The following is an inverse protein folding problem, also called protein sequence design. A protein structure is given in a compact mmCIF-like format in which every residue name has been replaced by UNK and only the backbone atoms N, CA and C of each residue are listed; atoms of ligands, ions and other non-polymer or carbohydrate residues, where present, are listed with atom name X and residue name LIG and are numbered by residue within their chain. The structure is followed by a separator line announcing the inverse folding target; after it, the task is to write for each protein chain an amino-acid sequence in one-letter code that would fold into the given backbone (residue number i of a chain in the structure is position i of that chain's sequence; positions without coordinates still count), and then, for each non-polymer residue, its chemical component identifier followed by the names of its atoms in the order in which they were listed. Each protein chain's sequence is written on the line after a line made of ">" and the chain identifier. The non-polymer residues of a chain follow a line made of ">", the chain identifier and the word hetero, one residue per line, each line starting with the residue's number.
data_IF_550971380044
#
_entry.id   IF_550971380044
#
_cell.length_a   1.000
_cell.length_b   1.000
_cell.length_c   1.000
_cell.angle_alpha   90.00
_cell.angle_beta   90.00
_cell.angle_gamma   90.00
#
_symmetry.space_group_name_H-M   'P 1'
#
loop_
_entity.id
_entity.type
_entity.pdbx_description
1 polymer ?
#
# COMPACT_ATOMS: atom_id res chain seq x y z
N UNK A 1 23.79 6.57 -4.32
CA UNK A 1 25.29 6.03 -5.48
C UNK A 1 24.59 4.34 -5.58
N UNK A 2 24.60 3.51 -5.01
CA UNK A 2 24.79 2.04 -4.49
C UNK A 2 23.46 1.74 -5.76
N UNK A 3 22.57 2.12 -5.64
CA UNK A 3 21.04 1.73 -6.36
C UNK A 3 21.19 1.89 -7.29
N UNK A 4 21.89 3.12 -7.94
CA UNK A 4 21.93 3.75 -9.23
C UNK A 4 22.76 2.73 -10.25
N UNK A 5 24.25 2.54 -9.62
CA UNK A 5 25.08 1.49 -10.12
C UNK A 5 24.35 0.14 -9.99
N UNK A 6 23.88 -0.42 -9.82
CA UNK A 6 22.98 -1.55 -9.65
C UNK A 6 22.10 -1.51 -11.36
N UNK A 7 20.96 -0.44 -11.07
CA UNK A 7 20.08 -0.14 -12.55
C UNK A 7 21.35 -0.15 -13.12
N UNK A 8 22.11 0.51 -13.34
CA UNK A 8 23.29 1.18 -14.44
C UNK A 8 23.60 -0.63 -14.97
N UNK A 9 23.92 -1.13 -13.70
CA UNK A 9 25.06 -2.80 -14.61
C UNK A 9 23.48 -3.42 -14.92
N UNK A 10 22.39 -3.33 -14.67
CA UNK A 10 21.14 -4.16 -15.09
C UNK A 10 20.81 -3.90 -16.58
N UNK A 11 21.14 -2.36 -16.86
CA UNK A 11 20.16 -1.86 -17.65
C UNK A 11 21.04 -1.57 -19.26
N UNK A 12 21.93 -1.85 -18.40
CA UNK A 12 23.38 -1.53 -19.63
C UNK A 12 23.67 -0.48 -20.10
N UNK A 13 23.32 0.69 -19.56
CA UNK A 13 22.98 2.53 -19.95
C UNK A 13 24.09 2.74 -19.62
N UNK A 14 24.99 3.33 -20.46
CA UNK A 14 26.11 4.06 -20.05
C UNK A 14 25.39 5.44 -19.13
N UNK A 15 26.19 6.05 -18.40
CA UNK A 15 25.84 6.79 -17.43
C UNK A 15 25.47 8.56 -18.17
N UNK A 16 24.27 8.90 -17.48
CA UNK A 16 24.23 10.21 -18.51
C UNK A 16 24.51 11.08 -18.98
N UNK A 17 24.87 11.49 -20.17
CA UNK A 17 26.54 12.10 -20.90
C UNK A 17 27.53 11.49 -21.37
N UNK A 18 27.36 10.18 -21.40
CA UNK A 18 28.44 9.35 -22.07
C UNK A 18 27.71 8.74 -23.31
N UNK A 19 27.22 9.49 -24.51
CA UNK A 19 27.54 9.07 -25.95
C UNK A 19 28.66 8.56 -26.61
N UNK A 20 28.70 7.55 -26.61
CA UNK A 20 30.27 7.13 -27.71
C UNK A 20 29.76 5.96 -28.42
N UNK A 21 29.54 6.74 -30.06
CA UNK A 21 29.03 5.72 -30.90
C UNK A 21 29.79 4.55 -30.68
N UNK A 22 29.57 3.24 -31.49
CA UNK A 22 29.85 2.79 -32.46
C UNK A 22 29.18 0.95 -32.39
N UNK A 23 28.50 0.77 -33.52
CA UNK A 23 27.51 -0.35 -33.46
C UNK A 23 28.23 -1.71 -33.54
N UNK A 24 29.86 -1.89 -33.73
CA UNK A 24 30.36 -3.37 -33.83
C UNK A 24 30.74 -4.05 -32.59
N UNK A 25 31.16 -3.69 -31.35
CA UNK A 25 31.40 -4.27 -30.07
C UNK A 25 30.35 -4.61 -29.51
N UNK A 26 28.64 -5.04 -30.22
CA UNK A 26 27.79 -5.77 -28.93
C UNK A 26 27.50 -6.78 -28.85
N UNK A 27 28.08 -8.00 -29.32
CA UNK A 27 27.76 -9.06 -28.96
C UNK A 27 28.88 -9.58 -27.53
N UNK A 28 30.15 -9.47 -28.52
CA UNK A 28 31.39 -9.72 -26.60
C UNK A 28 30.63 -9.20 -25.85
N UNK A 29 30.47 -8.11 -25.91
CA UNK A 29 29.83 -7.18 -24.80
C UNK A 29 28.55 -7.35 -24.42
N UNK A 30 27.46 -8.48 -24.88
CA UNK A 30 26.23 -8.46 -24.68
C UNK A 30 26.56 -10.10 -23.69
N UNK A 31 27.24 -11.17 -23.79
CA UNK A 31 27.75 -12.04 -22.96
C UNK A 31 28.22 -11.82 -21.83
N UNK A 32 29.24 -10.69 -21.70
CA UNK A 32 30.20 -10.35 -20.67
C UNK A 32 29.03 -9.55 -19.33
N UNK A 33 28.19 -9.04 -20.10
CA UNK A 33 27.10 -7.91 -19.29
C UNK A 33 26.07 -8.89 -18.94
N UNK A 34 26.02 -10.21 -19.39
CA UNK A 34 24.52 -11.18 -18.60
C UNK A 34 25.70 -11.85 -17.62
N UNK A 35 27.04 -11.94 -17.78
CA UNK A 35 27.96 -12.76 -16.76
C UNK A 35 27.81 -11.36 -15.59
N UNK A 36 28.10 -10.65 -15.65
CA UNK A 36 28.45 -9.23 -15.01
C UNK A 36 27.37 -9.17 -14.21
N UNK A 37 25.50 -9.59 -15.00
CA UNK A 37 24.60 -9.19 -13.97
C UNK A 37 23.97 -10.29 -13.45
N UNK A 38 24.28 -11.33 -13.59
CA UNK A 38 24.19 -12.61 -13.20
C UNK A 38 24.86 -12.27 -11.58
N UNK A 39 26.60 -12.50 -12.06
CA UNK A 39 27.63 -12.36 -10.62
C UNK A 39 26.97 -11.37 -9.78
N UNK A 40 26.06 -10.09 -10.27
CA UNK A 40 25.26 -9.15 -9.23
C UNK A 40 24.22 -9.86 -8.53
N UNK A 41 23.56 -10.09 -9.37
CA UNK A 41 22.10 -10.81 -9.01
C UNK A 41 22.58 -11.64 -8.18
N UNK A 42 23.76 -12.89 -8.11
CA UNK A 42 24.42 -14.06 -7.00
C UNK A 42 24.87 -13.24 -5.62
N UNK A 43 25.46 -11.99 -5.95
CA UNK A 43 26.04 -11.65 -4.84
C UNK A 43 25.23 -10.60 -4.12
N UNK A 44 23.83 -9.91 -4.45
CA UNK A 44 22.97 -9.13 -4.29
C UNK A 44 21.42 -9.94 -3.51
N UNK A 45 21.18 -11.01 -4.09
CA UNK A 45 20.94 -12.30 -3.18
C UNK A 45 21.08 -12.57 -1.68
N UNK A 46 22.41 -12.35 -1.83
CA UNK A 46 22.67 -12.85 -0.45
C UNK A 46 22.69 -11.93 0.74
N UNK A 47 23.18 -10.68 -0.01
CA UNK A 47 23.59 -9.55 1.02
C UNK A 47 22.23 -8.28 1.23
N UNK A 48 21.50 -8.62 0.47
CA UNK A 48 20.17 -7.75 0.73
C UNK A 48 19.95 -8.09 1.63
N UNK A 49 19.36 -9.22 2.31
CA UNK A 49 18.59 -9.16 3.35
C UNK A 49 18.93 -8.25 4.46
N UNK A 50 20.66 -8.91 4.67
CA UNK A 50 21.59 -8.07 5.80
C UNK A 50 21.40 -6.61 5.77
N UNK A 51 21.33 -6.05 4.41
CA UNK A 51 21.37 -4.70 4.27
C UNK A 51 20.07 -4.18 4.51
N UNK A 52 18.96 -4.80 4.14
CA UNK A 52 17.83 -4.33 5.07
C UNK A 52 17.40 -4.03 6.99
N UNK A 53 18.28 -5.75 6.95
CA UNK A 53 18.35 -5.49 8.60
C UNK A 53 18.62 -4.44 8.98
N UNK A 54 20.66 -4.16 8.47
CA UNK A 54 20.82 -2.75 9.12
C UNK A 54 20.65 -2.02 9.19
N UNK A 55 19.94 -1.35 7.90
CA UNK A 55 19.37 0.02 7.92
C UNK A 55 18.05 0.40 7.77
N UNK A 56 17.72 -1.71 8.64
CA UNK A 56 16.22 -1.44 8.78
C UNK A 56 15.18 0.24 8.75
N UNK A 57 15.77 0.92 10.47
CA UNK A 57 15.50 1.85 11.19
C UNK A 57 15.54 3.57 9.90
N UNK A 58 16.25 3.30 8.60
CA UNK A 58 16.32 4.36 8.52
C UNK A 58 15.72 4.45 6.96
N UNK A 59 14.43 5.25 6.93
CA UNK A 59 13.92 5.34 5.64
C UNK A 59 14.42 5.56 4.50
N UNK A 60 15.76 6.83 4.84
CA UNK A 60 16.19 7.06 3.73
C UNK A 60 17.35 6.09 2.96
N UNK A 61 17.34 5.56 3.58
CA UNK A 61 18.68 4.31 3.25
C UNK A 61 18.08 3.46 2.67
N UNK A 62 16.93 2.46 3.70
CA UNK A 62 15.80 1.37 3.15
C UNK A 62 15.15 1.41 1.83
N UNK A 63 14.69 2.28 1.78
CA UNK A 63 13.66 2.66 0.54
C UNK A 63 14.22 2.46 -0.74
N UNK A 64 15.42 2.77 -0.91
CA UNK A 64 16.10 2.72 -2.41
C UNK A 64 17.17 1.20 -2.37
N UNK A 65 17.11 0.88 -0.76
CA UNK A 65 17.85 -0.54 -0.77
C UNK A 65 16.75 -1.60 -1.32
N UNK A 66 15.23 -1.56 -0.87
CA UNK A 66 13.80 -2.26 -1.45
C UNK A 66 13.93 -2.30 -3.21
N UNK A 67 14.37 -1.21 -3.46
CA UNK A 67 14.48 -1.41 -5.25
C UNK A 67 15.62 -2.80 -6.31
N UNK A 68 16.05 -2.38 -5.05
CA UNK A 68 17.26 -3.32 -5.68
C UNK A 68 16.80 -4.68 -6.02
N UNK A 69 15.79 -5.71 -5.65
CA UNK A 69 15.56 -6.62 -6.66
C UNK A 69 14.33 -7.10 -7.98
N UNK A 70 14.19 -5.28 -8.24
CA UNK A 70 13.75 -5.47 -9.55
C UNK A 70 14.82 -4.80 -10.67
N UNK A 71 16.06 -4.97 -10.02
CA UNK A 71 16.95 -5.08 -10.95
C UNK A 71 17.88 -6.61 -10.80
N UNK A 72 17.71 -7.31 -10.13
CA UNK A 72 18.42 -8.94 -9.90
C UNK A 72 17.25 -9.62 -10.98
N UNK A 73 18.37 -10.55 -11.39
CA UNK A 73 17.39 -12.23 -12.12
C UNK A 73 17.49 -12.65 -10.60
N UNK A 74 16.19 -12.97 -10.66
CA UNK A 74 15.59 -14.02 -9.19
C UNK A 74 15.44 -15.20 -9.06
N UNK A 75 15.86 -16.03 -10.77
CA UNK A 75 16.15 -17.25 -11.06
C UNK A 75 17.22 -18.03 -10.49
N UNK A 76 18.12 -16.85 -10.02
CA UNK A 76 19.45 -17.63 -8.99
C UNK A 76 18.77 -18.29 -7.50
N UNK A 77 17.67 -18.30 -7.42
CA UNK A 77 17.37 -18.81 -6.45
C UNK A 77 16.89 -20.17 -6.53
N UNK A 78 16.79 -20.93 -7.64
CA UNK A 78 17.03 -22.36 -8.27
C UNK A 78 18.02 -22.86 -7.76
N UNK A 79 19.05 -22.14 -7.73
CA UNK A 79 20.54 -22.38 -7.55
C UNK A 79 20.50 -22.74 -5.86
N UNK A 80 21.32 -24.25 -5.57
CA UNK A 80 21.28 -25.13 -4.52
C UNK A 80 21.86 -24.09 -3.60
N UNK A 81 20.73 -23.50 -2.06
CA UNK A 81 21.24 -23.19 -0.94
C UNK A 81 20.57 -21.85 -0.82
N UNK A 82 20.33 -21.19 -2.51
CA UNK A 82 20.03 -19.62 -2.30
C UNK A 82 18.82 -19.41 -1.79
N UNK A 83 17.70 -20.20 -1.48
CA UNK A 83 16.85 -20.11 -0.95
C UNK A 83 16.47 -19.79 0.28
N UNK A 84 17.34 -20.08 1.45
CA UNK A 84 17.66 -19.49 3.06
C UNK A 84 17.52 -18.00 2.75
N UNK A 85 18.22 -17.37 1.74
CA UNK A 85 18.52 -16.19 1.51
C UNK A 85 17.20 -15.52 0.84
N UNK A 86 16.48 -16.14 0.40
CA UNK A 86 15.06 -15.73 -0.10
C UNK A 86 14.26 -15.56 1.21
N UNK A 87 14.11 -16.55 1.62
CA UNK A 87 13.32 -16.79 3.17
C UNK A 87 13.71 -15.46 4.35
N UNK A 88 15.53 -15.47 4.45
CA UNK A 88 15.50 -14.46 4.91
C UNK A 88 15.24 -12.85 4.32
N UNK A 89 15.34 -12.81 3.28
CA UNK A 89 14.38 -11.54 2.47
C UNK A 89 13.16 -11.17 3.05
N UNK A 90 12.71 -12.10 2.51
CA UNK A 90 10.97 -11.94 2.59
C UNK A 90 10.57 -11.72 4.39
N UNK A 91 11.37 -12.57 5.06
CA UNK A 91 11.51 -12.11 6.86
C UNK A 91 11.56 -10.45 6.58
N UNK A 92 12.96 -10.12 6.28
CA UNK A 92 12.72 -8.88 6.81
C UNK A 92 11.82 -7.84 5.90
N UNK A 93 11.54 -8.28 4.98
CA UNK A 93 10.30 -7.61 3.68
C UNK A 93 8.99 -7.31 4.93
N UNK A 94 8.73 -8.44 6.07
CA UNK A 94 7.56 -8.86 7.14
C UNK A 94 7.84 -7.23 8.36
N UNK A 95 9.34 -7.66 8.44
CA UNK A 95 10.14 -6.94 9.53
C UNK A 95 9.75 -5.31 9.13
N UNK A 96 10.20 -4.96 8.04
CA UNK A 96 10.25 -3.32 7.49
C UNK A 96 8.59 -3.24 7.38
N UNK A 97 7.91 -4.15 7.05
CA UNK A 97 6.29 -3.60 6.61
C UNK A 97 5.39 -3.34 8.35
N UNK A 98 6.20 -4.41 9.36
CA UNK A 98 5.40 -3.85 10.48
C UNK A 98 5.90 -3.08 11.36
N UNK A 99 7.03 -2.57 10.84
CA UNK A 99 7.79 -1.35 12.29
C UNK A 99 7.90 -0.05 11.46
N UNK A 100 7.68 -0.26 9.73
CA UNK A 100 7.22 1.36 9.57
C UNK A 100 5.66 1.79 9.13
N UNK A 101 5.55 3.12 9.11
CA UNK A 101 4.63 3.52 9.23
C UNK A 101 4.56 4.66 7.90
N UNK A 102 5.99 4.84 7.43
CA UNK A 102 6.32 6.19 6.32
C UNK A 102 5.74 5.23 4.99
N UNK A 103 4.71 5.79 4.31
CA UNK A 103 4.30 5.46 2.87
C UNK A 103 5.21 5.15 1.87
N UNK A 104 5.91 5.95 1.65
CA UNK A 104 7.04 5.57 0.54
C UNK A 104 7.80 4.19 1.25
N UNK A 105 7.69 4.13 1.75
CA UNK A 105 8.92 1.90 2.77
C UNK A 105 7.69 2.01 2.29
N UNK A 106 6.51 1.57 2.79
CA UNK A 106 5.50 0.75 2.81
C UNK A 106 5.31 0.12 1.13
N UNK A 107 5.31 1.33 0.31
CA UNK A 107 4.89 0.89 -1.04
C UNK A 107 6.51 0.66 -1.83
N UNK A 108 7.32 1.25 -1.23
CA UNK A 108 8.58 0.12 -1.62
C UNK A 108 8.55 -0.86 -1.34
N UNK A 109 8.29 -1.87 -0.04
CA UNK A 109 7.61 -2.95 0.49
C UNK A 109 7.01 -3.83 -0.60
N UNK A 110 5.69 -3.45 -0.92
CA UNK A 110 4.77 -3.46 -1.48
C UNK A 110 5.28 -4.43 -2.95
N UNK A 111 5.96 -3.16 -3.62
CA UNK A 111 6.79 -3.10 -4.98
C UNK A 111 7.82 -4.29 -4.52
N UNK A 112 8.94 -4.50 -3.86
CA UNK A 112 9.75 -5.66 -3.99
C UNK A 112 8.86 -7.29 -3.65
N UNK A 113 7.93 -6.91 -2.81
CA UNK A 113 7.20 -8.61 -2.61
C UNK A 113 6.50 -8.88 -3.99
N UNK A 114 6.00 -7.33 -5.07
CA UNK A 114 5.93 -7.98 -6.32
C UNK A 114 6.24 -8.14 -7.10
N UNK A 115 7.89 -8.19 -6.99
CA UNK A 115 8.77 -8.53 -7.56
C UNK A 115 9.21 -10.26 -7.50
N UNK A 116 9.32 -10.70 -6.01
CA UNK A 116 9.40 -12.23 -5.80
C UNK A 116 8.07 -12.73 -6.24
N UNK A 117 7.07 -12.17 -6.20
CA UNK A 117 5.62 -12.86 -6.16
C UNK A 117 5.32 -13.02 -7.86
N UNK A 118 6.51 -12.28 -9.21
CA UNK A 118 5.83 -12.40 -10.27
C UNK A 118 5.60 -14.44 -10.64
N UNK A 119 4.79 -14.93 -11.12
CA UNK A 119 4.32 -16.23 -11.07
C UNK A 119 5.24 -16.72 -12.22
N UNK A 120 6.27 -16.21 -12.92
CA UNK A 120 7.27 -16.90 -13.88
C UNK A 120 8.28 -17.40 -12.93
N UNK A 121 8.38 -16.53 -11.90
CA UNK A 121 10.25 -16.46 -11.30
C UNK A 121 10.15 -17.21 -10.27
N UNK A 122 11.45 -17.60 -10.27
CA UNK A 122 11.88 -19.07 -9.31
C UNK A 122 11.55 -18.24 -7.36
N UNK A 123 11.38 -17.10 -7.49
CA UNK A 123 11.28 -17.14 -5.93
C UNK A 123 9.32 -17.62 -5.69
N UNK A 124 8.64 -17.20 -6.67
CA UNK A 124 7.09 -17.34 -6.11
C UNK A 124 6.51 -18.59 -5.53
N UNK A 125 7.11 -19.64 -5.63
CA UNK A 125 6.33 -20.64 -4.68
C UNK A 125 7.00 -19.98 -3.62
N UNK A 126 7.76 -19.45 -2.62
CA UNK A 126 7.94 -18.98 -1.47
C UNK A 126 7.40 -17.47 -0.89
N UNK A 127 7.67 -16.62 -2.22
CA UNK A 127 7.18 -15.43 -1.98
C UNK A 127 5.26 -15.10 -1.86
N UNK A 128 4.69 -16.03 -2.67
CA UNK A 128 3.16 -15.53 -2.60
C UNK A 128 2.66 -16.16 -1.50
N UNK A 129 3.18 -16.79 -1.02
CA UNK A 129 2.44 -17.88 0.23
C UNK A 129 2.82 -16.68 1.23
N UNK A 130 4.03 -15.99 1.47
CA UNK A 130 4.41 -14.90 2.61
C UNK A 130 4.07 -13.88 2.28
N UNK A 131 3.78 -13.52 1.12
CA UNK A 131 2.46 -12.29 0.98
C UNK A 131 1.36 -12.55 1.44
N UNK A 132 0.35 -13.26 1.01
CA UNK A 132 -0.29 -13.95 1.63
C UNK A 132 -0.58 -13.57 3.02
N UNK A 133 0.70 -14.51 3.66
CA UNK A 133 0.08 -14.52 5.30
C UNK A 133 0.70 -13.24 5.96
N UNK A 134 1.28 -12.63 5.48
CA UNK A 134 1.20 -11.20 5.79
C UNK A 134 -0.02 -9.77 5.57
N UNK A 135 -0.91 -10.46 4.57
CA UNK A 135 -1.98 -9.74 4.45
C UNK A 135 -2.89 -10.28 5.64
N UNK A 136 -3.08 -11.58 5.44
CA UNK A 136 -3.99 -11.98 6.31
C UNK A 136 -3.69 -11.74 8.41
N UNK A 137 -2.13 -11.27 8.42
CA UNK A 137 -2.05 -10.99 9.73
C UNK A 137 -2.34 -9.21 9.89
N UNK A 138 -2.81 -8.84 8.90
CA UNK A 138 -2.96 -7.62 9.15
C UNK A 138 -4.16 -7.27 8.79
N UNK A 139 -5.24 -7.81 7.88
CA UNK A 139 -6.65 -8.38 7.94
C UNK A 139 -6.96 -8.34 9.18
N UNK A 140 -6.39 -9.95 10.11
CA UNK A 140 -6.64 -10.25 11.12
C UNK A 140 -6.46 -9.21 12.12
N UNK A 141 -5.38 -8.24 11.88
CA UNK A 141 -5.58 -7.33 13.60
C UNK A 141 -6.53 -5.94 13.04
N UNK A 142 -6.84 -6.06 11.34
CA UNK A 142 -7.87 -4.59 11.45
C UNK A 142 -9.57 -5.31 11.57
N UNK A 143 -9.97 -6.31 11.29
CA UNK A 143 -11.24 -6.95 11.43
C UNK A 143 -11.14 -6.17 13.01
N UNK A 144 -11.19 -7.01 13.78
CA UNK A 144 -11.56 -6.61 15.50
C UNK A 144 -11.40 -5.32 16.15
N UNK A 145 -10.18 -4.70 15.45
CA UNK A 145 -10.38 -3.21 15.74
C UNK A 145 -11.68 -2.45 15.47
N UNK A 146 -11.70 -2.79 13.26
CA UNK A 146 -13.25 -2.35 13.13
C UNK A 146 -14.49 -2.36 14.25
N UNK A 147 -14.39 -3.75 13.96
CA UNK A 147 -15.72 -4.32 15.07
C UNK A 147 -15.67 -3.42 16.39
N UNK A 148 -15.18 -2.95 17.42
CA UNK A 148 -15.02 -2.63 18.29
C UNK A 148 -15.08 -1.24 18.00
N UNK A 149 -14.23 -0.29 16.67
CA UNK A 149 -14.72 1.06 16.16
C UNK A 149 -16.10 1.19 16.16
N UNK A 150 -16.74 0.04 15.12
CA UNK A 150 -18.52 0.33 14.51
C UNK A 150 -19.59 0.47 16.25
N UNK A 151 -18.69 -0.63 17.01
CA UNK A 151 -19.45 -0.47 18.44
C UNK A 151 -19.80 0.87 19.36
N UNK A 152 -18.51 0.92 19.50
CA UNK A 152 -17.92 2.27 20.19
C UNK A 152 -18.99 3.41 19.41
N UNK A 153 -18.57 3.47 18.28
CA UNK A 153 -19.23 4.83 17.13
C UNK A 153 -20.93 4.28 17.36
N UNK A 154 -21.65 3.00 17.47
CA UNK A 154 -23.10 2.99 17.78
C UNK A 154 -23.58 3.67 19.17
N UNK A 155 -22.77 3.38 20.23
CA UNK A 155 -22.96 3.94 21.14
C UNK A 155 -22.52 5.68 21.65
N UNK A 156 -22.23 6.68 20.33
CA UNK A 156 -21.63 7.30 20.77
C UNK A 156 -20.02 7.86 21.41
N UNK A 157 -19.38 6.49 21.68
CA UNK A 157 -18.46 6.50 22.47
C UNK A 157 -17.15 6.54 21.53
N UNK A 158 -16.10 7.71 21.84
CA UNK A 158 -14.98 7.32 21.26
C UNK A 158 -14.23 6.27 20.93
N UNK A 159 -13.17 5.96 19.77
CA UNK A 159 -12.01 5.22 20.30
C UNK A 159 -11.03 5.84 21.36
N UNK A 160 -10.17 5.25 21.50
CA UNK A 160 -8.47 5.67 22.53
C UNK A 160 -7.79 6.33 21.20
N UNK A 161 -6.77 7.26 21.25
CA UNK A 161 -5.72 7.43 20.15
C UNK A 161 -4.95 6.14 20.23
N UNK A 162 -4.28 5.52 20.88
CA UNK A 162 -4.12 4.11 20.73
C UNK A 162 -4.48 3.27 19.77
N UNK A 163 -5.70 3.25 19.81
CA UNK A 163 -7.21 2.36 19.28
C UNK A 163 -6.59 2.88 17.44
N UNK A 164 -6.76 3.83 17.72
CA UNK A 164 -7.24 4.56 16.38
C UNK A 164 -5.97 4.75 15.34
N UNK A 165 -4.96 4.70 16.31
CA UNK A 165 -3.88 4.48 15.73
C UNK A 165 -3.07 3.42 14.97
N UNK A 166 -3.92 2.55 15.68
CA UNK A 166 -3.33 1.29 15.32
C UNK A 166 -4.19 0.67 13.99
N UNK A 167 -5.50 1.76 13.72
CA UNK A 167 -6.50 1.13 12.57
C UNK A 167 -6.02 2.08 11.68
N UNK A 168 -5.46 3.00 11.57
CA UNK A 168 -5.17 3.84 10.64
C UNK A 168 -3.84 3.35 10.01
N UNK A 169 -2.77 2.99 11.21
CA UNK A 169 -1.57 2.13 10.54
C UNK A 169 -1.64 0.74 9.76
N UNK A 170 -2.88 0.25 10.69
CA UNK A 170 -3.18 -1.12 9.33
C UNK A 170 -3.38 -0.82 8.14
N UNK A 171 -4.80 -0.13 7.64
CA UNK A 171 -5.16 0.38 6.68
C UNK A 171 -3.91 1.20 5.94
N UNK A 172 -3.58 2.03 6.05
CA UNK A 172 -2.09 2.44 5.30
C UNK A 172 -1.27 1.51 4.83
N UNK A 173 -0.75 0.34 5.84
CA UNK A 173 -0.16 -0.83 5.21
C UNK A 173 -0.85 -1.66 4.03
N UNK A 174 -2.16 -2.12 4.58
CA UNK A 174 -3.06 -2.41 3.41
C UNK A 174 -3.28 -1.35 1.98
N UNK A 175 -2.72 -0.56 2.44
CA UNK A 175 -3.12 0.13 1.19
C UNK A 175 -2.06 0.14 0.22
N UNK A 176 -1.05 0.32 0.90
CA UNK A 176 0.46 -0.03 -0.16
C UNK A 176 0.23 -1.19 -0.48
N UNK A 177 -0.12 -2.37 0.03
CA UNK A 177 0.07 -3.49 -0.97
C UNK A 177 -1.17 -3.69 -2.00
N UNK A 178 -2.34 -3.43 -1.87
CA UNK A 178 -3.37 -2.89 -2.92
C UNK A 178 -2.63 -2.42 -3.74
N UNK A 179 -2.11 -1.84 -4.21
CA UNK A 179 -1.15 -1.13 -4.52
C UNK A 179 -0.36 -1.52 -5.94
N UNK A 180 0.38 -3.16 -5.27
CA UNK A 180 1.32 -3.67 -6.43
C UNK A 180 0.59 -5.38 -6.30
N UNK A 181 -0.41 -5.43 -5.46
CA UNK A 181 -0.87 -7.09 -5.41
C UNK A 181 -2.54 -7.39 -5.05
N UNK A 182 -3.22 -8.09 -6.17
CA UNK A 182 -4.63 -8.06 -5.83
C UNK A 182 -4.47 -8.80 -4.69
N UNK A 183 -5.76 -8.13 -3.72
CA UNK A 183 -6.12 -8.63 -2.36
C UNK A 183 -7.84 -8.94 -2.40
N UNK A 184 -8.18 -9.05 -3.65
CA UNK A 184 -9.84 -9.19 -3.85
C UNK A 184 -9.95 -10.25 -3.09
N UNK A 185 -9.79 -11.10 -2.85
CA UNK A 185 -10.10 -12.43 -2.01
C UNK A 185 -10.14 -12.01 -0.51
N UNK A 186 -9.30 -10.98 -0.14
CA UNK A 186 -9.49 -10.48 1.99
C UNK A 186 -11.03 -10.16 1.94
N UNK A 187 -11.85 -9.91 0.54
CA UNK A 187 -13.18 -8.79 0.90
C UNK A 187 -13.30 -7.65 1.53
N UNK A 188 -11.59 -7.09 1.66
CA UNK A 188 -11.49 -5.44 2.36
C UNK A 188 -12.65 -4.17 1.71
N UNK A 189 -12.96 -4.99 0.92
CA UNK A 189 -14.19 -3.18 -0.07
C UNK A 189 -15.27 -3.16 1.11
N UNK A 190 -16.12 -4.60 0.95
CA UNK A 190 -17.17 -4.63 1.73
C UNK A 190 -17.39 -4.18 3.48
N UNK A 191 -15.50 -4.34 3.90
CA UNK A 191 -15.72 -3.77 5.50
C UNK A 191 -15.34 -2.39 4.92
N UNK A 192 -15.16 -1.79 3.97
CA UNK A 192 -14.65 -0.58 4.30
C UNK A 192 -16.13 0.16 3.74
N UNK A 193 -17.06 -0.37 3.15
CA UNK A 193 -17.92 0.13 2.15
C UNK A 193 -19.15 0.13 3.45
N UNK A 194 -19.20 -1.16 4.16
CA UNK A 194 -20.18 -0.88 5.83
C UNK A 194 -19.71 -0.12 6.41
N UNK A 195 -18.20 0.84 6.39
CA UNK A 195 -18.02 1.95 7.77
C UNK A 195 -18.08 2.87 6.93
N UNK A 196 -18.01 3.26 5.79
CA UNK A 196 -18.59 4.39 4.95
C UNK A 196 -20.07 4.38 5.17
N UNK A 197 -20.64 3.24 4.77
CA UNK A 197 -22.33 3.66 4.58
C UNK A 197 -22.53 3.79 6.23
N UNK A 198 -22.16 3.47 7.59
CA UNK A 198 -22.16 3.35 8.43
C UNK A 198 -22.48 5.05 9.14
N UNK A 199 -21.13 5.65 8.56
CA UNK A 199 -21.07 6.88 9.07
C UNK A 199 -22.03 7.69 8.29
N UNK A 200 -22.13 7.23 7.26
CA UNK A 200 -23.46 8.16 5.82
C UNK A 200 -24.95 8.31 6.65
N UNK A 201 -25.13 6.72 7.44
CA UNK A 201 -26.52 6.88 8.08
C UNK A 201 -26.67 7.94 9.38
N UNK A 202 -25.04 7.65 10.08
CA UNK A 202 -25.08 8.49 11.44
C UNK A 202 -25.31 10.15 11.07
N UNK A 203 -24.37 10.48 10.15
CA UNK A 203 -24.59 12.16 9.40
C UNK A 203 -25.99 12.32 8.75
N UNK A 204 -27.17 11.26 8.91
CA UNK A 204 -28.14 11.82 7.85
C UNK A 204 -29.55 11.11 9.11
N UNK A 205 -29.29 10.90 10.10
CA UNK A 205 -30.10 11.24 11.28
C UNK A 205 -30.80 12.46 11.56
N UNK A 206 -32.21 12.76 10.88
CA UNK A 206 -32.82 13.40 11.15
C UNK A 206 -32.55 14.66 12.03
N UNK A 207 -31.84 16.17 11.69
CA UNK A 207 -32.38 17.28 12.37
C UNK A 207 -33.47 17.42 12.79
N UNK A 208 -34.47 16.94 13.73
CA UNK A 208 -35.85 17.35 14.06
C UNK A 208 -35.27 18.80 14.69
N UNK A 209 -35.69 19.75 13.93
CA UNK A 209 -36.04 21.02 14.26
C UNK A 209 -36.65 20.91 13.00
N UNK A 210 -38.47 21.26 13.06
CA UNK A 210 -39.06 22.01 12.43
C UNK A 210 -38.88 23.33 12.91
N UNK A 211 -38.86 24.62 11.78
CA UNK A 211 -40.16 25.02 11.74
C UNK A 211 -40.54 25.24 10.44
N UNK A 212 -41.67 24.86 9.68
CA UNK A 212 -42.31 25.46 8.53
C UNK A 212 -41.64 26.71 7.96
N UNK A 213 -41.93 26.20 6.42
CA UNK A 213 -42.56 27.75 5.59
C UNK A 213 -42.66 26.72 4.15
N UNK A 214 -43.61 27.48 3.87
CA UNK A 214 -44.60 26.23 2.44
C UNK A 214 -43.57 25.99 1.30
N UNK A 215 -44.05 25.27 -0.05
CA UNK A 215 -43.99 25.47 -1.34
C UNK A 215 -42.24 24.78 -1.81
N UNK A 216 -42.95 24.00 -2.54
CA UNK A 216 -42.53 23.06 -3.49
C UNK A 216 -42.98 22.91 -5.28
N UNK A 217 -42.77 22.65 -6.27
CA UNK A 217 -41.72 23.21 -6.49
C UNK A 217 -42.03 23.04 -8.42
N UNK A 218 -41.22 23.47 -8.84
CA UNK A 218 -40.90 22.24 -9.81
C UNK A 218 -39.61 21.58 -10.57
N UNK A 219 -39.55 20.70 -10.86
CA UNK A 219 -38.70 19.39 -12.13
C UNK A 219 -37.36 20.28 -12.92
N UNK A 220 -36.13 19.75 -12.51
CA UNK A 220 -35.21 19.45 -13.24
C UNK A 220 -34.79 18.18 -13.60
N UNK A 221 -34.44 17.54 -14.49
CA UNK A 221 -33.88 16.53 -14.99
C UNK A 221 -32.28 16.49 -15.29
N UNK A 222 -31.72 15.89 -14.25
CA UNK A 222 -30.18 15.85 -14.84
C UNK A 222 -29.56 14.52 -14.17
N UNK A 223 -29.60 14.30 -15.26
CA UNK A 223 -28.60 12.40 -15.79
C UNK A 223 -27.45 13.12 -15.21
N UNK A 224 -26.11 12.10 -14.57
CA UNK A 224 -25.19 11.96 -14.26
C UNK A 224 -24.00 13.15 -13.57
N UNK A 225 -23.51 12.65 -13.07
CA UNK A 225 -22.78 13.81 -11.92
C UNK A 225 -23.32 13.71 -10.36
N UNK A 226 -23.22 12.28 -9.48
CA UNK A 226 -23.01 12.20 -8.22
C UNK A 226 -22.71 10.84 -7.99
N UNK A 227 -21.25 10.37 -7.97
CA UNK A 227 -20.41 10.27 -6.86
C UNK A 227 -19.63 11.11 -6.36
N UNK A 228 -19.22 12.10 -6.91
CA UNK A 228 -17.96 12.67 -6.18
C UNK A 228 -18.53 13.63 -5.06
N UNK A 229 -19.92 14.07 -5.02
CA UNK A 229 -20.42 15.08 -4.17
C UNK A 229 -20.68 14.27 -2.75
N UNK A 230 -21.04 13.38 -2.48
CA UNK A 230 -21.08 12.36 -1.10
C UNK A 230 -20.08 12.49 -0.40
N UNK A 231 -18.30 11.99 -1.26
CA UNK A 231 -16.96 11.71 -0.13
C UNK A 231 -16.88 13.47 0.41
N UNK A 232 -16.89 14.52 -0.59
CA UNK A 232 -16.92 16.12 -0.08
C UNK A 232 -17.88 16.49 1.01
N UNK A 233 -19.25 15.87 0.95
CA UNK A 233 -19.81 16.07 2.13
C UNK A 233 -19.50 15.39 3.35
N UNK A 234 -18.96 13.90 3.92
CA UNK A 234 -18.16 13.79 4.72
C UNK A 234 -17.07 14.32 4.87
N UNK A 235 -16.35 15.00 4.04
CA UNK A 235 -15.54 16.09 4.39
C UNK A 235 -15.43 17.68 4.63
N UNK A 236 -16.84 18.17 4.57
CA UNK A 236 -16.94 19.92 4.59
C UNK A 236 -17.28 19.57 6.03
N UNK A 237 -16.06 20.55 6.69
CA UNK A 237 -16.12 21.29 8.03
C UNK A 237 -17.20 22.27 8.15
N UNK A 238 -18.17 21.91 8.84
CA UNK A 238 -19.35 22.86 9.10
C UNK A 238 -18.50 23.52 9.99
N UNK A 239 -18.91 24.73 10.85
CA UNK A 239 -18.22 25.24 11.51
C UNK A 239 -18.91 25.17 13.12
N UNK A 240 -18.63 24.33 13.72
CA UNK A 240 -18.80 23.65 15.38
C UNK A 240 -17.73 24.62 16.18
N UNK A 241 -18.11 25.00 17.15
CA UNK A 241 -17.00 25.85 17.99
C UNK A 241 -15.80 24.89 18.09
N UNK A 242 -14.28 25.63 18.72
CA UNK A 242 -13.25 24.80 18.54
C UNK A 242 -13.01 23.80 19.32
N UNK A 243 -13.56 23.80 20.62
CA UNK A 243 -13.16 23.10 21.94
C UNK A 243 -14.32 21.60 21.56
N UNK A 244 -15.29 21.25 20.60
CA UNK A 244 -16.00 19.96 20.32
C UNK A 244 -15.61 19.54 19.57
N UNK A 245 -14.93 20.50 18.37
CA UNK A 245 -14.72 19.55 16.96
C UNK A 245 -13.67 18.93 16.85
N UNK A 246 -12.55 19.01 18.09
CA UNK A 246 -11.02 17.84 18.44
C UNK A 246 -11.68 16.56 18.75
N UNK A 247 -12.89 16.37 19.12
CA UNK A 247 -13.64 15.26 19.54
C UNK A 247 -14.17 14.16 18.56
N UNK A 248 -15.44 15.26 18.21
CA UNK A 248 -16.79 15.36 16.94
C UNK A 248 -16.06 14.24 16.23
N UNK A 249 -15.18 14.35 15.54
CA UNK A 249 -14.93 13.46 14.78
C UNK A 249 -13.27 12.54 14.58
N UNK A 250 -13.61 11.44 14.08
CA UNK A 250 -12.31 10.70 13.75
C UNK A 250 -11.48 11.29 13.07
N UNK A 251 -10.30 11.38 14.03
CA UNK A 251 -8.79 12.09 13.12
C UNK A 251 -8.88 12.43 11.88
N UNK A 252 -8.52 13.44 11.15
CA UNK A 252 -8.68 13.46 10.03
C UNK A 252 -7.53 12.79 9.81
N UNK A 253 -6.64 12.44 9.83
CA UNK A 253 -5.39 10.63 9.24
C UNK A 253 -6.20 9.46 8.85
N UNK A 254 -7.19 9.54 9.92
CA UNK A 254 -8.16 8.29 9.31
C UNK A 254 -8.94 8.61 8.40
N UNK A 255 -9.85 9.56 8.28
CA UNK A 255 -10.36 10.15 7.06
C UNK A 255 -9.77 9.99 5.70
N UNK A 256 -8.73 10.56 5.77
CA UNK A 256 -7.54 11.01 4.51
C UNK A 256 -7.09 9.10 4.22
N UNK A 257 -6.90 8.41 5.24
CA UNK A 257 -6.19 6.96 4.62
C UNK A 257 -7.40 5.96 4.57
N UNK A 258 -8.64 6.24 4.78
CA UNK A 258 -10.12 5.72 3.91
C UNK A 258 -10.19 6.16 3.05
N UNK A 259 -9.86 7.76 2.43
CA UNK A 259 -10.24 7.99 1.37
C UNK A 259 -9.20 7.41 0.08
N UNK A 260 -7.54 7.23 0.44
CA UNK A 260 -6.62 6.85 -0.58
C UNK A 260 -6.91 5.55 -0.64
N UNK A 261 -7.73 4.57 0.08
CA UNK A 261 -7.58 3.44 -0.28
C UNK A 261 -9.26 3.41 -0.89
N UNK A 262 -9.78 4.02 -0.48
CA UNK A 262 -11.06 4.19 -1.16
C UNK A 262 -10.88 4.54 -2.87
N UNK A 263 -9.98 5.31 -3.25
CA UNK A 263 -9.23 5.88 -4.48
C UNK A 263 -9.10 4.64 -5.35
N UNK A 264 -7.76 3.84 -4.28
CA UNK A 264 -6.66 3.06 -5.03
C UNK A 264 -8.00 1.58 -5.44
N UNK A 265 -9.09 1.56 -4.86
CA UNK A 265 -10.52 0.39 -5.62
C UNK A 265 -10.59 0.44 -6.70
N UNK A 266 -10.16 -0.19 -7.77
CA UNK A 266 -11.23 0.11 -9.08
C UNK A 266 -12.44 0.20 -8.99
N UNK A 267 -13.22 1.23 -9.77
CA UNK A 267 -14.53 1.23 -10.00
C UNK A 267 -15.43 0.06 -10.34
N UNK A 268 -14.66 -1.01 -11.15
CA UNK A 268 -15.44 -1.85 -11.91
C UNK A 268 -16.01 -3.07 -10.65
N UNK A 269 -16.19 -2.64 -9.60
CA UNK A 269 -16.90 -3.57 -8.09
C UNK A 269 -18.44 -2.26 -7.66
N UNK A 270 -17.74 -1.07 -8.36
CA UNK A 270 -19.34 0.02 -7.96
C UNK A 270 -20.30 -0.81 -8.52
N UNK A 271 -21.14 -2.00 -9.14
CA UNK A 271 -21.99 -2.27 -9.63
C UNK A 271 -22.56 -3.26 -9.29
N UNK A 272 -21.67 -4.50 -8.33
CA UNK A 272 -22.53 -5.54 -8.01
C UNK A 272 -22.71 -5.44 -6.52
N UNK A 273 -23.64 -4.76 -5.49
CA UNK A 273 -24.34 -5.16 -4.47
C UNK A 273 -25.27 -4.42 -4.65
#
# INVERSE_FOLDING_TARGET
>A
MLVAAVRQAAEGRPPAGRRLGKKAAREVDGTRRWREHANMSRHFVKVLPRLLSKFAADKEKVTPLLQIPQYCNLDVYDMDGLGSYLDAALLELDCLVQRHSDVAVLEACARAYGTYCDEGGSAHCQAAPACSRLVDMLVDVLTPLLDVFIQREKQGLFLGHGEMGRICSTLRRLAAFYSAHDLSSWNLYEKMDSLLTFRRHQGSLPTEVSPTWHLAPPRASADTVLPMRGLAFAFSESPVPEEEARQRFPNLSFLLVLSEFSCKIPPAKRQAA
#
